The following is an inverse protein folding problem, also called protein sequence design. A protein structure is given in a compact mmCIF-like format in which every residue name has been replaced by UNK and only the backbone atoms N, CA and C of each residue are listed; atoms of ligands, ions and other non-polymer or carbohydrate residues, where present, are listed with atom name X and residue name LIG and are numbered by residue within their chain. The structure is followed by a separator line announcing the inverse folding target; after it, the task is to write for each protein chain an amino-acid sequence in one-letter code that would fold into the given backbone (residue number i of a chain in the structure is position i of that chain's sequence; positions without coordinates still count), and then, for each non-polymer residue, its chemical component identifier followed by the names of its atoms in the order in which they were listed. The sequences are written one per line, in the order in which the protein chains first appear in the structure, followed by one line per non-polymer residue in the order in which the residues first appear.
data_IF_651951776908
#
_entry.id   IF_651951776908
#
_cell.length_a   1.000
_cell.length_b   1.000
_cell.length_c   1.000
_cell.angle_alpha   90.00
_cell.angle_beta   90.00
_cell.angle_gamma   90.00
#
_symmetry.space_group_name_H-M   'P 1'
#
loop_
_entity.id
_entity.type
_entity.pdbx_description
1 polymer ?
#
# COMPACT_ATOMS: atom_id res chain seq x y z
N UNK A 1 -13.93 -4.92 -0.66
CA UNK A 1 -13.19 -3.91 -1.74
C UNK A 1 -11.83 -4.90 -2.27
N UNK A 2 -11.40 -5.34 -3.19
CA UNK A 2 -10.70 -6.39 -3.85
C UNK A 2 -9.58 -5.64 -4.48
N UNK A 3 -8.23 -5.72 -4.86
CA UNK A 3 -7.17 -4.58 -5.28
C UNK A 3 -7.62 -4.77 -6.98
N UNK A 4 -8.46 -5.14 -7.27
CA UNK A 4 -9.06 -4.97 -8.73
C UNK A 4 -9.89 -4.03 -8.81
N UNK A 5 -10.75 -3.99 -7.95
CA UNK A 5 -12.00 -2.79 -7.90
C UNK A 5 -11.33 -1.37 -6.85
N UNK A 6 -9.69 -1.67 -6.58
CA UNK A 6 -9.16 -0.45 -6.14
C UNK A 6 -8.44 -0.05 -7.23
N UNK A 7 -7.70 -0.69 -8.18
CA UNK A 7 -7.59 0.03 -9.22
C UNK A 7 -8.45 0.37 -10.42
N UNK A 8 -9.34 -0.20 -10.21
CA UNK A 8 -10.49 0.86 -10.83
C UNK A 8 -10.65 1.85 -10.71
N UNK A 9 -10.85 2.18 -9.20
CA UNK A 9 -11.89 3.10 -8.75
C UNK A 9 -10.36 4.28 -9.01
N UNK A 10 -9.13 4.00 -8.77
CA UNK A 10 -7.88 4.98 -8.84
C UNK A 10 -7.81 5.04 -10.40
N UNK A 11 -7.70 4.56 -11.45
CA UNK A 11 -7.78 4.75 -12.84
C UNK A 11 -9.30 5.29 -12.73
N UNK A 12 -10.14 5.65 -12.60
CA UNK A 12 -11.72 6.61 -12.97
C UNK A 12 -11.33 7.46 -12.89
N UNK A 13 -10.41 8.75 -12.31
CA UNK A 13 -10.29 9.91 -12.60
C UNK A 13 -8.93 10.04 -13.43
N UNK A 14 -8.81 10.96 -14.26
CA UNK A 14 -7.79 11.36 -15.38
C UNK A 14 -6.41 10.89 -14.67
N UNK A 15 -6.06 10.80 -13.25
CA UNK A 15 -4.50 11.05 -12.97
C UNK A 15 -4.08 9.90 -13.17
N UNK A 16 -4.36 8.53 -12.65
CA UNK A 16 -3.47 7.49 -12.70
C UNK A 16 -3.95 6.46 -13.76
N UNK A 17 -3.04 5.31 -14.74
CA UNK A 17 -3.28 4.76 -15.07
C UNK A 17 -2.63 3.21 -15.02
N UNK A 18 -2.43 2.63 -13.51
CA UNK A 18 -2.63 1.30 -13.15
C UNK A 18 -2.58 0.01 -13.88
N UNK A 19 -1.66 -0.84 -13.84
CA UNK A 19 -2.35 -1.96 -14.86
C UNK A 19 -1.38 -3.19 -13.48
N UNK A 20 -2.14 -3.80 -13.34
CA UNK A 20 -1.72 -4.84 -12.02
C UNK A 20 -0.98 -5.65 -12.96
N UNK A 21 0.18 -6.51 -12.10
CA UNK A 21 1.06 -7.07 -12.31
C UNK A 21 0.57 -8.59 -12.41
N UNK A 22 1.23 -9.43 -13.40
CA UNK A 22 0.62 -10.72 -13.40
C UNK A 22 1.61 -11.49 -13.20
N UNK A 23 2.55 -11.16 -12.17
CA UNK A 23 4.05 -12.46 -11.81
C UNK A 23 3.56 -11.87 -10.00
N UNK A 24 3.37 -13.29 -10.03
CA UNK A 24 3.27 -13.74 -8.83
C UNK A 24 4.15 -13.42 -7.66
N UNK A 25 5.46 -12.94 -7.78
CA UNK A 25 6.91 -12.76 -7.86
C UNK A 25 6.98 -11.29 -7.56
N UNK A 26 6.44 -10.43 -8.34
CA UNK A 26 6.02 -9.12 -8.19
C UNK A 26 6.14 -8.52 -6.83
N UNK A 27 7.06 -7.60 -6.33
CA UNK A 27 7.16 -6.78 -5.22
C UNK A 27 6.54 -6.17 -5.19
N UNK A 28 5.66 -5.25 -6.09
CA UNK A 28 4.53 -4.70 -5.78
C UNK A 28 3.46 -5.16 -7.21
N UNK A 29 2.42 -4.59 -6.58
CA UNK A 29 1.08 -5.18 -7.18
C UNK A 29 0.48 -4.48 -8.38
N UNK A 30 0.53 -3.31 -8.72
CA UNK A 30 0.30 -2.36 -9.86
C UNK A 30 1.59 -1.61 -10.14
N UNK A 31 1.53 -1.05 -11.29
CA UNK A 31 2.74 -0.23 -12.40
C UNK A 31 1.74 0.45 -13.33
N UNK A 32 2.02 2.33 -12.77
CA UNK A 32 1.73 2.95 -13.90
C UNK A 32 2.63 3.46 -14.65
N UNK A 33 2.50 2.90 -16.00
CA UNK A 33 3.74 3.48 -16.93
C UNK A 33 3.90 4.95 -17.65
N UNK A 34 2.71 5.68 -17.43
CA UNK A 34 2.85 6.80 -18.01
C UNK A 34 3.27 7.93 -16.99
N UNK A 35 2.90 7.27 -15.79
CA UNK A 35 3.41 8.33 -14.35
C UNK A 35 4.52 7.50 -13.62
N UNK A 36 4.89 6.63 -14.53
CA UNK A 36 6.26 6.19 -13.45
C UNK A 36 5.65 5.60 -12.20
N UNK A 37 4.81 4.94 -12.00
CA UNK A 37 4.65 5.16 -10.42
C UNK A 37 4.41 3.41 -10.33
N UNK A 38 4.94 2.93 -8.85
CA UNK A 38 4.75 1.67 -8.53
C UNK A 38 3.93 1.84 -7.17
N UNK A 39 2.67 0.63 -7.50
CA UNK A 39 1.91 0.64 -6.30
C UNK A 39 1.63 -0.88 -5.42
N UNK A 40 1.64 -0.60 -4.19
CA UNK A 40 1.66 -1.99 -3.43
C UNK A 40 0.32 -1.34 -2.79
N UNK A 41 -0.61 -2.79 -2.81
CA UNK A 41 -1.87 -2.34 -2.35
C UNK A 41 -2.30 -3.50 -0.84
N UNK A 42 -3.14 -2.82 -0.20
CA UNK A 42 -3.87 -3.49 0.76
C UNK A 42 -5.45 -3.43 1.22
N UNK A 43 -6.36 -4.33 1.06
CA UNK A 43 -6.95 -4.34 1.14
C UNK A 43 -7.53 -4.49 2.73
N UNK A 44 -7.69 -4.21 3.63
CA UNK A 44 -8.30 -4.53 4.96
C UNK A 44 -9.43 -5.07 5.07
N UNK A 45 -9.82 -5.87 5.97
CA UNK A 45 -11.69 -5.95 6.44
C UNK A 45 -12.33 -5.16 7.48
N UNK A 46 -11.37 -4.04 8.54
CA UNK A 46 -12.02 -3.67 9.28
C UNK A 46 -11.10 -2.00 9.34
N UNK A 47 -11.38 -0.71 9.09
CA UNK A 47 -11.14 0.68 10.06
C UNK A 47 -10.09 0.68 11.32
N UNK A 48 -8.34 0.46 10.48
CA UNK A 48 -7.68 1.16 11.70
C UNK A 48 -7.52 2.59 11.51
N UNK A 49 -6.51 3.39 13.01
CA UNK A 49 -6.34 4.31 12.86
C UNK A 49 -4.70 4.37 12.26
N UNK A 50 -4.10 2.85 12.07
CA UNK A 50 -2.45 2.67 11.12
C UNK A 50 -2.69 1.54 10.35
N UNK A 51 -1.61 1.76 9.52
CA UNK A 51 -1.51 0.16 8.60
C UNK A 51 0.05 -0.12 8.54
N UNK A 52 0.08 -1.22 8.93
CA UNK A 52 1.29 -2.05 8.49
C UNK A 52 2.09 -2.03 7.59
N UNK A 53 3.25 -2.07 7.57
CA UNK A 53 3.97 -2.04 6.55
C UNK A 53 5.59 -2.61 6.53
N UNK A 54 5.31 -3.51 5.99
CA UNK A 54 6.98 -4.35 6.11
C UNK A 54 8.60 -3.60 5.86
N UNK A 55 9.66 -4.19 6.85
CA UNK A 55 10.55 -3.22 6.50
C UNK A 55 11.42 -3.46 4.78
N UNK A 56 11.34 -5.21 5.09
CA UNK A 56 11.88 -5.64 4.04
C UNK A 56 11.09 -4.96 2.38
N UNK A 57 10.63 -5.30 2.56
CA UNK A 57 9.26 -5.09 1.34
C UNK A 57 9.33 -3.95 1.02
N UNK A 58 10.03 -2.67 1.63
CA UNK A 58 9.86 -1.27 1.79
C UNK A 58 11.04 -0.74 1.31
N UNK A 59 12.25 -1.55 2.14
CA UNK A 59 13.63 -1.44 1.52
C UNK A 59 13.85 -1.32 0.15
N UNK A 60 13.37 -2.80 -0.08
CA UNK A 60 13.57 -3.33 -1.34
C UNK A 60 13.01 -2.33 -2.69
N UNK A 61 11.60 -2.12 -2.48
CA UNK A 61 10.86 -0.80 -3.49
C UNK A 61 11.23 0.21 -3.22
N UNK A 62 11.79 1.01 -2.29
CA UNK A 62 12.54 2.05 -2.11
C UNK A 62 13.52 2.35 -3.17
N UNK A 63 14.44 1.02 -3.11
CA UNK A 63 16.04 1.10 -3.65
C UNK A 63 15.78 0.97 -5.36
N UNK A 64 14.68 0.02 -5.27
CA UNK A 64 14.47 0.04 -7.04
C UNK A 64 13.27 1.16 -7.43
N UNK A 65 12.95 1.46 -6.84
CA UNK A 65 12.04 3.04 -7.24
C UNK A 65 13.36 4.27 -7.19
N UNK A 66 14.02 4.24 -6.23
CA UNK A 66 15.07 5.30 -6.56
C UNK A 66 16.33 5.15 -8.13
N UNK A 67 16.20 3.75 -7.98
CA UNK A 67 17.01 3.41 -9.17
C UNK A 67 16.83 3.61 -10.47
N UNK A 68 15.68 3.16 -10.70
CA UNK A 68 14.83 3.73 -11.82
C UNK A 68 14.13 4.75 -12.21
N UNK A 69 14.27 6.09 -11.19
CA UNK A 69 13.24 7.53 -11.20
C UNK A 69 12.22 7.12 -10.95
N UNK A 70 11.69 5.97 -10.16
CA UNK A 70 10.08 5.89 -9.93
C UNK A 70 9.60 6.09 -8.59
N UNK A 71 8.43 6.50 -8.65
CA UNK A 71 7.74 6.80 -7.29
C UNK A 71 7.04 5.73 -6.96
N UNK A 72 7.34 5.54 -5.37
CA UNK A 72 6.10 4.57 -5.08
C UNK A 72 4.98 4.98 -4.28
N UNK A 73 4.01 4.17 -4.22
CA UNK A 73 2.61 4.47 -3.71
C UNK A 73 2.42 3.00 -2.70
N UNK A 74 1.70 3.84 -1.61
CA UNK A 74 1.36 2.57 -0.92
C UNK A 74 -0.51 3.05 -0.84
N UNK A 75 -1.36 2.10 -1.38
CA UNK A 75 -2.78 2.29 -1.21
C UNK A 75 -3.51 1.18 -0.33
N UNK A 76 -4.18 1.33 0.73
CA UNK A 76 -4.99 0.96 1.80
C UNK A 76 -6.37 1.21 1.66
N UNK A 77 -7.72 0.06 1.52
CA UNK A 77 -8.98 0.05 1.52
C UNK A 77 -9.14 -0.29 2.90
N UNK A 78 -9.78 0.90 3.78
CA UNK A 78 -10.62 -0.15 4.54
C UNK A 78 -12.01 0.37 4.60
N UNK A 79 -12.88 -0.55 5.45
CA UNK A 79 -14.26 -0.04 5.29
C UNK A 79 -14.67 0.85 6.26
N UNK A 80 -15.30 1.79 5.84
CA UNK A 80 -15.70 2.89 7.04
C UNK A 80 -17.31 3.44 6.44
N UNK A 81 -18.01 3.58 7.26
CA UNK A 81 -19.15 3.82 7.12
C UNK A 81 -20.05 3.04 6.26
N UNK A 82 -21.01 3.12 5.30
CA UNK A 82 -21.66 2.80 4.67
C UNK A 82 -20.91 2.67 3.12
N UNK A 83 -19.29 2.67 3.08
CA UNK A 83 -18.36 2.68 1.72
C UNK A 83 -17.07 1.95 2.07
N UNK A 84 -15.82 2.80 1.73
CA UNK A 84 -14.66 2.54 1.89
C UNK A 84 -13.90 4.03 1.65
N UNK A 85 -12.81 3.92 2.77
CA UNK A 85 -11.95 4.71 2.59
C UNK A 85 -10.34 3.99 1.70
N UNK A 86 -9.80 5.04 0.96
CA UNK A 86 -8.79 4.36 0.17
C UNK A 86 -7.70 5.89 0.93
N UNK A 87 -6.82 5.11 1.83
CA UNK A 87 -6.04 6.04 1.95
C UNK A 87 -4.10 5.82 0.91
N UNK A 88 -3.89 7.09 0.51
CA UNK A 88 -2.48 6.97 -0.32
C UNK A 88 -1.22 7.70 0.34
N UNK A 89 -0.83 6.57 0.23
CA UNK A 89 0.55 7.17 1.44
C UNK A 89 1.79 6.84 0.04
N UNK A 90 2.73 8.20 0.57
CA UNK A 90 4.13 8.16 -0.18
C UNK A 90 5.04 8.02 0.73
N UNK A 91 5.80 6.64 1.15
CA UNK A 91 6.10 6.32 2.58
C UNK A 91 7.82 6.68 2.28
N UNK A 92 8.68 6.50 0.85
CA UNK A 92 9.77 7.37 0.66
C UNK A 92 9.96 9.01 1.13
N UNK A 93 9.10 9.18 0.06
CA UNK A 93 8.39 11.05 0.56
C UNK A 93 8.63 10.90 2.30
N UNK A 94 7.51 10.35 2.98
CA UNK A 94 7.34 10.31 4.29
C UNK A 94 8.72 10.27 5.15
N UNK A 95 9.75 9.33 4.53
CA UNK A 95 10.71 9.21 5.03
C UNK A 95 11.76 10.22 4.84
N UNK A 96 12.21 10.57 3.70
CA UNK A 96 13.31 10.94 3.31
C UNK A 96 12.88 12.68 3.43
N UNK A 97 11.77 13.34 3.28
CA UNK A 97 11.54 14.94 3.63
C UNK A 97 10.96 15.00 4.60
N UNK A 98 10.02 14.21 5.23
CA UNK A 98 9.16 14.78 6.45
C UNK A 98 9.93 14.26 7.77
N UNK A 99 11.15 13.23 8.14
CA UNK A 99 11.78 12.62 9.05
C UNK A 99 10.21 11.71 9.47
N UNK A 100 9.77 10.87 8.90
CA UNK A 100 8.67 10.12 9.34
C UNK A 100 9.19 8.87 9.91
N UNK A 101 8.53 9.04 11.45
CA UNK A 101 9.17 7.93 12.38
C UNK A 101 7.81 6.80 12.11
N UNK A 102 8.35 5.46 11.24
CA UNK A 102 7.76 4.25 11.40
C UNK A 102 7.89 3.39 12.42
N UNK A 103 8.21 3.59 13.77
CA UNK A 103 8.41 2.86 15.12
C UNK A 103 8.90 1.57 14.58
N UNK A 104 9.82 1.52 13.67
CA UNK A 104 9.97 0.12 13.20
C UNK A 104 10.52 -1.34 14.85
N UNK A 105 10.27 -2.02 14.84
CA UNK A 105 10.39 -3.30 15.66
C UNK A 105 10.10 -4.49 14.81
N UNK A 106 10.40 -5.44 15.94
CA UNK A 106 9.89 -7.35 15.18
C UNK A 106 8.74 -7.32 15.79
N UNK A 107 7.76 -7.91 14.85
CA UNK A 107 6.86 -8.45 15.10
C UNK A 107 6.62 -10.05 14.42
N UNK A 108 5.99 -10.68 14.95
CA UNK A 108 5.67 -12.31 14.25
C UNK A 108 4.58 -12.01 13.97
N UNK A 109 4.55 -12.52 12.23
CA UNK A 109 4.16 -12.13 10.81
C UNK A 109 3.77 -14.00 10.36
N UNK A 110 3.03 -13.94 10.16
CA UNK A 110 2.71 -15.42 8.93
C UNK A 110 3.87 -15.04 8.10
N UNK A 111 4.51 -16.30 7.22
CA UNK A 111 5.90 -15.96 6.61
C UNK A 111 5.37 -15.24 5.19
N UNK A 112 3.75 -16.02 4.40
CA UNK A 112 3.40 -15.54 3.38
C UNK A 112 1.72 -15.44 4.04
N UNK A 113 1.10 -14.18 3.62
CA UNK A 113 0.24 -13.53 4.04
C UNK A 113 -1.31 -14.72 3.49
N UNK A 114 -0.96 -14.90 1.88
CA UNK A 114 -1.43 -15.68 0.95
C UNK A 114 -2.09 -16.76 1.35
N UNK A 115 -1.01 -17.35 2.39
CA UNK A 115 -1.37 -19.35 2.37
C UNK A 115 -1.99 -19.19 4.00
N UNK A 116 -3.36 -19.89 3.70
CA UNK A 116 -3.31 -20.17 5.99
C UNK A 116 -2.70 -21.52 6.16
N UNK A 117 -2.01 -21.27 6.85
CA UNK A 117 -1.23 -22.09 7.77
C UNK A 117 0.55 -21.81 7.48
N UNK A 118 0.67 -20.79 6.69
CA UNK A 118 2.23 -20.46 6.74
C UNK A 118 3.12 -20.54 8.32
N UNK A 119 4.15 -20.90 8.38
CA UNK A 119 4.82 -20.42 9.98
C UNK A 119 4.85 -18.94 9.78
N UNK A 120 4.74 -18.93 11.52
CA UNK A 120 4.91 -17.63 11.73
C UNK A 120 6.36 -17.27 11.86
N UNK A 121 6.92 -16.20 11.66
CA UNK A 121 7.96 -15.47 11.49
C UNK A 121 8.09 -14.37 12.02
N UNK A 122 9.64 -14.13 12.63
CA UNK A 122 9.39 -12.45 12.97
C UNK A 122 10.15 -11.46 12.11
N UNK A 123 9.21 -10.45 11.67
CA UNK A 123 9.65 -9.60 10.53
C UNK A 123 9.54 -8.19 11.30
N UNK A 124 10.45 -7.37 10.83
CA UNK A 124 10.51 -5.68 11.00
C UNK A 124 9.37 -5.12 10.85
N UNK A 125 8.47 -4.21 11.46
CA UNK A 125 7.81 -3.76 10.46
C UNK A 125 7.43 -1.98 11.43
N UNK A 126 6.70 -1.31 10.49
CA UNK A 126 6.19 -0.20 11.32
C UNK A 126 4.75 0.18 10.74
N UNK A 127 4.66 1.26 10.98
CA UNK A 127 3.25 1.80 10.96
C UNK A 127 3.22 3.23 10.39
N UNK A 128 2.10 3.38 9.27
CA UNK A 128 1.71 4.86 8.72
C UNK A 128 0.37 4.64 9.05
N UNK A 129 0.12 6.22 9.95
CA UNK A 129 -0.87 6.34 10.77
C UNK A 129 -1.77 7.34 9.58
N UNK A 130 -3.29 6.92 9.35
CA UNK A 130 -3.98 7.03 7.86
C UNK A 130 -4.16 8.66 8.18
N UNK A 131 -4.39 9.49 9.20
CA UNK A 131 -3.97 10.80 8.60
C UNK A 131 -2.81 11.59 8.09
N UNK A 132 -1.81 10.52 7.95
CA UNK A 132 -0.82 11.46 7.44
C UNK A 132 -0.64 10.83 5.82
N UNK A 133 -1.81 10.05 5.37
CA UNK A 133 -2.05 9.82 4.06
C UNK A 133 -1.66 11.29 3.11
N UNK A 134 -1.21 11.34 2.00
CA UNK A 134 -0.84 12.06 1.16
C UNK A 134 -2.49 12.73 0.29
N UNK A 135 -3.21 11.34 0.48
CA UNK A 135 -4.86 11.34 -0.27
C UNK A 135 -5.78 10.54 0.34
N UNK A 136 -7.14 11.07 0.79
CA UNK A 136 -7.96 10.08 0.98
C UNK A 136 -9.11 9.52 -0.38
N UNK A 137 -9.57 8.96 -0.88
CA UNK A 137 -10.61 8.50 -1.86
C UNK A 137 -11.52 8.18 -0.74
N UNK A 138 -12.84 8.11 -0.91
CA UNK A 138 -14.32 8.05 -0.64
C UNK A 138 -14.80 7.48 -1.50
N UNK A 139 -15.29 5.98 -1.54
CA UNK A 139 -16.02 5.29 -2.07
C UNK A 139 -17.14 4.90 -1.20
N UNK A 140 -18.28 5.35 -2.12
CA UNK A 140 -20.01 5.46 -1.23
C UNK A 140 -20.45 4.29 -1.79
N UNK A 141 -21.30 3.50 -0.75
CA UNK A 141 -22.27 2.33 -1.48
C UNK A 141 -23.43 3.16 -2.14
N UNK A 142 -23.81 2.56 -3.02
CA UNK A 142 -25.20 3.58 -3.83
C UNK A 142 -26.49 2.46 -3.34
N UNK A 143 -27.47 2.60 -3.13
CA UNK A 143 -28.14 1.77 -3.07
C UNK A 143 -29.82 2.28 -4.19
#
# INVERSE_FOLDING_TARGET
MNEKELISLLNSGDEYNFVAMDDKFSRYDAFDTENGIMLEIKCRNKHYDDTLLERMKFDWNKKYAQDNDLEFMYAVSMPYKSGHRIYLFDPIVMEDVGEYDFKWHIRKLPQNTEFKGSEWIDKEVGYLNVKDALAVLIQRTTH
#
